data_IF_746318368233
#
_entry.id   IF_746318368233
#
_cell.length_a   1.000
_cell.length_b   1.000
_cell.length_c   1.000
_cell.angle_alpha   90.00
_cell.angle_beta   90.00
_cell.angle_gamma   90.00
#
_symmetry.space_group_name_H-M   'P 1'
#
loop_
_entity.id
_entity.type
_entity.pdbx_description
1 polymer ?
#
# COMPACT_ATOMS: atom_id res chain seq x y z
N UNK A 1 -5.37 4.09 -12.48
CA UNK A 1 -5.35 3.76 -11.33
C UNK A 1 -6.20 2.60 -10.83
N UNK A 2 -7.24 2.47 -11.34
CA UNK A 2 -7.99 0.60 -11.13
C UNK A 2 -7.10 -0.59 -11.18
N UNK A 3 -6.67 -0.63 -12.81
CA UNK A 3 -5.75 -1.48 -12.85
C UNK A 3 -4.28 -1.80 -12.12
N UNK A 4 -3.40 -0.61 -11.59
CA UNK A 4 -2.80 -0.90 -10.81
C UNK A 4 -3.37 -1.40 -9.29
N UNK A 5 -4.74 -0.89 -8.64
CA UNK A 5 -4.64 -1.80 -7.55
C UNK A 5 -5.51 -2.90 -7.87
N UNK A 6 -5.71 -3.33 -8.72
CA UNK A 6 -5.89 -4.83 -9.11
C UNK A 6 -4.93 -5.97 -9.21
N UNK A 7 -3.71 -5.34 -10.24
CA UNK A 7 -2.48 -6.01 -9.98
C UNK A 7 -1.85 -6.14 -8.68
N UNK A 8 -2.11 -5.05 -7.86
CA UNK A 8 -1.22 -5.04 -6.80
C UNK A 8 -2.05 -5.92 -5.81
N UNK A 9 -3.34 -5.91 -5.62
CA UNK A 9 -4.28 -6.96 -4.61
C UNK A 9 -3.94 -8.55 -5.35
N UNK A 10 -3.71 -8.61 -6.76
CA UNK A 10 -3.18 -10.20 -7.45
C UNK A 10 -2.05 -10.27 -6.73
N UNK A 11 -1.53 -10.00 -6.66
CA UNK A 11 0.40 -9.99 -5.90
C UNK A 11 0.06 -10.18 -4.52
N UNK A 12 -0.45 -9.48 -3.86
CA UNK A 12 -1.10 -9.22 -2.39
C UNK A 12 -1.63 -10.88 -2.09
N UNK A 13 -2.16 -11.07 -3.14
CA UNK A 13 -3.51 -12.22 -2.82
C UNK A 13 -2.53 -13.54 -2.81
N UNK A 14 -1.82 -13.36 -3.91
CA UNK A 14 -1.05 -14.54 -4.22
C UNK A 14 -0.06 -14.93 -3.18
N UNK A 15 0.74 -14.20 -3.09
CA UNK A 15 1.56 -14.75 -1.73
C UNK A 15 0.90 -14.63 -0.02
N UNK A 16 0.18 -14.37 0.28
CA UNK A 16 -0.61 -14.81 1.06
C UNK A 16 -1.19 -15.91 0.94
N UNK A 17 -2.45 -16.51 -0.11
CA UNK A 17 -2.57 -17.69 -0.23
C UNK A 17 -1.66 -18.88 -0.26
N UNK A 18 0.12 -18.55 -0.98
CA UNK A 18 1.05 -19.74 -1.08
C UNK A 18 1.57 -19.41 0.24
N UNK A 19 1.92 -18.43 1.70
CA UNK A 19 2.03 -18.67 2.29
C UNK A 19 1.03 -19.19 3.44
N UNK A 20 -0.21 -19.10 2.98
CA UNK A 20 -1.16 -20.00 3.95
C UNK A 20 -1.25 -21.40 3.79
N UNK A 21 -1.34 -22.27 2.27
CA UNK A 21 -0.87 -23.20 1.71
C UNK A 21 0.16 -23.66 2.79
N UNK A 22 1.72 -23.02 2.10
CA UNK A 22 2.71 -23.89 2.88
C UNK A 22 2.18 -24.04 4.64
N UNK A 23 1.89 -23.09 5.28
CA UNK A 23 1.79 -23.39 6.47
C UNK A 23 0.77 -24.63 7.16
N UNK A 24 -0.08 -24.47 6.80
CA UNK A 24 -1.30 -25.39 6.43
C UNK A 24 -0.75 -26.86 6.38
N UNK A 25 -0.02 -26.98 5.13
CA UNK A 25 0.17 -28.29 5.02
C UNK A 25 1.49 -29.02 5.52
N UNK A 26 2.26 -27.92 5.68
CA UNK A 26 3.67 -28.15 6.11
C UNK A 26 3.54 -28.23 7.66
N UNK A 27 2.23 -27.85 8.62
CA UNK A 27 1.94 -27.75 10.05
C UNK A 27 3.53 -26.44 10.34
N UNK A 28 3.49 -26.01 9.96
CA UNK A 28 4.70 -25.21 10.38
C UNK A 28 3.96 -24.38 11.42
N UNK A 29 4.56 -23.86 12.65
CA UNK A 29 3.95 -22.93 13.36
C UNK A 29 4.66 -21.92 13.40
N UNK A 30 4.14 -20.90 13.09
CA UNK A 30 4.66 -19.35 13.00
C UNK A 30 5.38 -18.84 14.11
N UNK A 31 6.99 -18.78 14.23
CA UNK A 31 7.45 -18.25 15.16
C UNK A 31 7.50 -17.01 15.59
N UNK A 32 7.23 -16.81 17.00
CA UNK A 32 6.30 -15.71 17.74
C UNK A 32 6.92 -14.34 17.29
N UNK A 33 8.51 -14.53 17.24
CA UNK A 33 8.99 -13.21 16.66
C UNK A 33 8.95 -12.96 15.29
N UNK A 34 7.62 -13.41 14.40
CA UNK A 34 7.54 -13.13 12.97
C UNK A 34 6.57 -11.84 12.72
N UNK A 35 5.73 -11.88 13.99
CA UNK A 35 4.73 -10.40 14.01
C UNK A 35 5.20 -9.58 14.88
N UNK A 36 6.27 -9.16 15.59
CA UNK A 36 6.78 -8.19 15.82
C UNK A 36 7.71 -7.36 14.75
N UNK A 37 8.74 -8.81 14.07
CA UNK A 37 9.41 -8.14 13.36
C UNK A 37 8.82 -7.82 11.54
N UNK A 38 7.50 -8.23 11.64
CA UNK A 38 6.66 -7.91 10.63
C UNK A 38 6.48 -6.15 11.06
N UNK A 39 5.81 -5.85 11.99
CA UNK A 39 5.60 -4.93 12.52
C UNK A 39 6.41 -3.02 12.24
N UNK A 40 8.09 -3.75 13.02
CA UNK A 40 8.90 -3.13 12.64
C UNK A 40 9.33 -2.66 11.15
N UNK A 41 9.20 -3.59 10.42
CA UNK A 41 9.70 -3.95 8.74
C UNK A 41 8.51 -2.68 8.43
N UNK A 42 7.44 -2.46 8.56
CA UNK A 42 6.14 -1.59 8.46
C UNK A 42 6.28 -0.28 8.64
N UNK A 43 6.78 -0.26 9.97
CA UNK A 43 7.16 0.56 10.61
C UNK A 43 8.42 1.85 9.41
N UNK A 44 9.82 0.58 9.85
CA UNK A 44 10.83 1.14 8.66
C UNK A 44 10.17 1.41 6.87
N UNK A 45 9.14 0.91 6.15
CA UNK A 45 8.45 1.28 4.90
C UNK A 45 7.60 2.36 5.27
N UNK A 46 6.77 2.65 6.30
CA UNK A 46 6.40 3.68 6.03
C UNK A 46 7.52 4.87 6.29
N UNK A 47 8.35 5.56 7.00
CA UNK A 47 9.03 5.98 7.00
C UNK A 47 9.76 6.48 5.65
N UNK A 48 10.25 5.26 5.84
CA UNK A 48 10.98 5.35 4.23
C UNK A 48 10.29 6.46 2.91
N UNK A 49 9.27 5.97 2.95
CA UNK A 49 7.86 6.32 2.10
C UNK A 49 7.93 7.70 2.71
N UNK A 50 7.17 8.51 3.42
CA UNK A 50 7.11 9.51 4.03
C UNK A 50 8.51 10.49 3.86
N UNK A 51 9.92 9.83 4.30
CA UNK A 51 10.65 10.21 3.65
C UNK A 51 11.11 10.73 2.38
N UNK A 52 10.73 9.82 1.45
CA UNK A 52 10.45 9.83 -0.23
C UNK A 52 9.88 10.83 -0.79
N UNK A 53 8.69 11.39 0.03
CA UNK A 53 7.46 12.16 -0.34
C UNK A 53 7.74 13.80 -0.17
N UNK A 54 8.76 14.03 0.82
CA UNK A 54 9.52 14.80 1.57
C UNK A 54 10.85 15.31 0.58
N UNK A 55 11.57 14.52 0.21
CA UNK A 55 12.52 14.34 -0.80
C UNK A 55 12.11 14.81 -2.13
N UNK A 56 10.92 14.19 -2.60
CA UNK A 56 10.52 14.26 -3.33
C UNK A 56 9.85 16.27 -4.00
N UNK A 57 9.22 16.29 -2.76
CA UNK A 57 8.91 17.83 -2.89
C UNK A 57 10.01 18.65 -2.97
N UNK A 58 11.17 19.01 -2.22
CA UNK A 58 12.28 19.67 -1.72
C UNK A 58 12.98 19.57 -3.24
N UNK A 59 13.86 18.09 -3.89
CA UNK A 59 14.38 17.98 -4.76
C UNK A 59 13.36 18.45 -6.48
N UNK A 60 12.19 18.31 -6.54
CA UNK A 60 11.41 18.70 -7.60
C UNK A 60 10.43 19.68 -7.29
N UNK A 61 10.58 20.87 -8.44
CA UNK A 61 9.11 21.42 -8.35
C UNK A 61 8.13 20.81 -8.66
N UNK A 62 7.40 20.12 -8.27
CA UNK A 62 6.52 19.02 -8.97
C UNK A 62 5.25 20.65 -9.14
N UNK A 63 5.30 21.08 -10.01
CA UNK A 63 3.96 21.60 -10.70
C UNK A 63 3.00 21.69 -11.11
N UNK A 64 1.71 21.85 -10.65
CA UNK A 64 0.59 21.49 -12.00
C UNK A 64 0.76 22.73 -12.80
N UNK A 65 1.02 21.38 -13.96
CA UNK A 65 0.70 22.42 -15.63
C UNK A 65 -1.00 22.10 -15.93
N UNK A 66 -1.64 22.91 -15.82
CA UNK A 66 -2.92 23.32 -16.87
C UNK A 66 -3.03 23.81 -18.25
N UNK A 67 -3.17 22.92 -18.93
CA UNK A 67 -3.57 23.50 -20.35
C UNK A 67 -4.72 23.09 -21.10
N UNK A 68 -4.79 23.76 -22.01
CA UNK A 68 -6.87 23.71 -22.57
C UNK A 68 -6.15 23.36 -23.72
N UNK A 69 -6.65 21.61 -24.18
CA UNK A 69 -6.37 21.35 -25.93
C UNK A 69 -8.44 21.24 -26.21
N UNK A 70 -9.10 21.69 -27.14
CA UNK A 70 -10.07 21.76 -27.62
C UNK A 70 -11.10 21.82 -26.99
N UNK A 71 -11.12 23.15 -25.91
CA UNK A 71 -11.74 23.66 -25.42
C UNK A 71 -12.73 22.67 -23.43
N UNK A 72 -11.06 21.83 -23.46
CA UNK A 72 -11.00 20.81 -22.06
C UNK A 72 -9.95 21.68 -21.83
N UNK A 73 -10.11 22.02 -20.39
CA UNK A 73 -9.19 22.35 -19.12
C UNK A 73 -8.90 21.38 -18.45
N UNK A 74 -7.73 20.74 -18.49
CA UNK A 74 -7.17 19.93 -17.55
C UNK A 74 -5.90 20.15 -17.09
N UNK A 75 -5.59 19.62 -15.79
CA UNK A 75 -4.75 19.62 -14.60
C UNK A 75 -3.87 18.76 -14.69
N UNK A 76 -2.94 18.76 -15.12
CA UNK A 76 -1.73 17.48 -14.99
C UNK A 76 -0.22 17.58 -13.81
N UNK A 77 -0.16 16.27 -13.53
CA UNK A 77 1.53 16.71 -12.72
C UNK A 77 2.33 16.74 -13.92
N UNK A 78 2.90 17.91 -13.66
CA UNK A 78 4.14 18.52 -14.18
C UNK A 78 5.05 17.52 -13.70
N UNK A 79 5.53 16.31 -14.25
CA UNK A 79 6.91 15.78 -13.69
C UNK A 79 7.82 15.66 -15.08
N UNK A 80 9.08 16.51 -14.30
CA UNK A 80 10.02 16.44 -15.69
C UNK A 80 10.43 15.02 -15.34
N UNK A 81 10.15 14.33 -16.66
CA UNK A 81 10.94 13.19 -17.11
C UNK A 81 11.18 11.61 -15.77
N UNK A 82 10.24 11.52 -15.71
CA UNK A 82 9.42 9.67 -14.98
C UNK A 82 9.83 8.89 -16.60
N UNK A 83 10.84 8.40 -17.14
CA UNK A 83 10.91 7.10 -17.07
C UNK A 83 10.52 6.23 -16.48
N UNK A 84 9.45 5.88 -17.19
CA UNK A 84 8.72 4.63 -16.60
C UNK A 84 9.70 3.80 -15.49
N UNK A 85 9.35 3.71 -14.55
CA UNK A 85 10.03 2.98 -13.68
C UNK A 85 8.80 1.92 -13.62
N UNK A 86 8.37 0.88 -14.52
CA UNK A 86 7.31 0.09 -14.68
C UNK A 86 8.14 -1.28 -13.45
N UNK A 87 7.96 -0.69 -12.17
CA UNK A 87 7.83 -1.72 -10.73
C UNK A 87 6.31 -2.16 -11.03
N UNK A 88 6.42 -3.57 -11.70
CA UNK A 88 5.22 -4.07 -11.98
C UNK A 88 4.57 -4.20 -10.35
N UNK A 89 3.36 -3.68 -10.68
CA UNK A 89 2.48 -3.47 -9.77
C UNK A 89 2.09 -4.90 -8.75
N UNK A 90 2.42 -5.81 -9.37
CA UNK A 90 2.05 -7.33 -8.52
C UNK A 90 3.25 -7.45 -7.91
N UNK A 91 4.36 -7.29 -8.59
CA UNK A 91 5.88 -6.70 -7.32
C UNK A 91 5.96 -6.39 -6.32
N UNK A 92 5.09 -5.72 -6.31
CA UNK A 92 4.83 -4.51 -4.76
C UNK A 92 3.69 -5.12 -4.05
N UNK A 93 2.76 -5.64 -4.62
CA UNK A 93 2.04 -6.47 -3.70
C UNK A 93 2.37 -7.49 -3.15
N UNK A 94 3.39 -8.49 -3.87
CA UNK A 94 4.11 -9.30 -3.52
C UNK A 94 4.61 -9.26 -2.15
N UNK A 95 5.43 -8.29 -2.63
CA UNK A 95 6.53 -7.61 -1.15
C UNK A 95 5.19 -7.29 -0.30
N UNK A 96 4.60 -6.09 -0.17
CA UNK A 96 3.51 -5.71 0.91
C UNK A 96 2.72 -7.06 1.27
N UNK A 97 2.61 -7.80 0.27
CA UNK A 97 2.02 -8.62 1.20
C UNK A 97 2.63 -9.94 2.19
N UNK A 98 4.04 -9.99 2.20
CA UNK A 98 5.43 -10.46 2.62
C UNK A 98 6.41 -9.78 3.95
N UNK A 99 5.44 -8.29 4.27
CA UNK A 99 6.18 -7.33 4.92
C UNK A 99 5.00 -6.64 5.87
N UNK A 100 4.01 -7.25 5.18
CA UNK A 100 2.68 -6.47 6.52
C UNK A 100 2.18 -7.41 7.18
N UNK A 101 1.55 -6.60 8.42
CA UNK A 101 0.59 -7.50 9.21
C UNK A 101 -0.20 -8.48 8.66
N UNK A 102 -0.61 -8.25 7.51
CA UNK A 102 -1.61 -9.17 6.62
C UNK A 102 -1.16 -10.03 6.80
N UNK A 103 -0.11 -11.10 6.46
CA UNK A 103 0.40 -12.30 6.96
C UNK A 103 0.11 -12.48 8.04
N UNK A 104 -0.15 -12.19 8.95
CA UNK A 104 -0.63 -12.48 10.71
C UNK A 104 -1.48 -12.64 10.84
N UNK A 105 -2.87 -11.70 10.29
CA UNK A 105 -4.23 -11.28 10.53
C UNK A 105 -5.09 -12.43 9.58
N UNK A 106 -4.45 -12.29 8.27
CA UNK A 106 -4.76 -13.46 7.54
C UNK A 106 -5.03 -15.20 7.77
N UNK A 107 -3.26 -15.41 8.07
CA UNK A 107 -2.85 -16.96 8.64
C UNK A 107 -3.14 -17.61 9.84
N UNK A 108 -3.29 -16.79 10.90
CA UNK A 108 -3.05 -17.09 12.08
C UNK A 108 -4.90 -17.74 11.95
N UNK A 109 -5.66 -16.63 12.17
CA UNK A 109 -6.62 -17.62 11.95
C UNK A 109 -7.32 -18.94 11.21
N UNK A 110 -6.82 -19.00 9.90
CA UNK A 110 -6.55 -19.97 9.15
C UNK A 110 -6.14 -21.14 9.51
N UNK A 111 -4.64 -21.06 10.15
CA UNK A 111 -4.35 -21.95 11.27
C UNK A 111 -4.66 -22.39 12.18
N UNK A 112 -5.43 -21.96 12.80
CA UNK A 112 -6.56 -22.27 13.95
C UNK A 112 -7.84 -23.07 13.44
N UNK A 113 -7.87 -23.13 12.50
CA UNK A 113 -8.83 -23.99 11.80
C UNK A 113 -8.70 -25.36 11.75
N UNK A 114 -9.42 -26.87 12.11
CA UNK A 114 -8.71 -27.98 12.44
C UNK A 114 -8.76 -28.20 10.68
N UNK A 115 -9.49 -27.62 9.70
CA UNK A 115 -9.77 -28.16 8.37
C UNK A 115 -9.00 -27.26 7.19
N UNK A 116 -8.23 -27.53 6.26
CA UNK A 116 -7.28 -26.74 5.49
C UNK A 116 -8.07 -26.24 4.77
N UNK A 117 -9.38 -26.48 4.52
CA UNK A 117 -10.01 -26.13 3.06
C UNK A 117 -10.55 -24.88 3.31
N UNK A 118 -11.35 -24.97 5.00
CA UNK A 118 -11.97 -23.29 5.75
C UNK A 118 -10.38 -22.56 5.96
N UNK A 119 -9.63 -22.88 6.33
CA UNK A 119 -8.17 -21.71 6.47
C UNK A 119 -8.02 -21.53 5.21
N UNK A 120 -7.96 -22.09 3.89
CA UNK A 120 -7.44 -21.22 2.64
C UNK A 120 -8.79 -20.59 2.52
N UNK A 121 -10.19 -20.91 2.17
CA UNK A 121 -11.31 -20.21 1.74
C UNK A 121 -10.88 -19.08 2.91
N UNK A 122 -10.74 -18.72 4.07
CA UNK A 122 -10.60 -17.77 5.06
C UNK A 122 -9.86 -16.63 4.50
N UNK A 123 -8.50 -17.46 3.86
CA UNK A 123 -7.45 -15.92 3.08
C UNK A 123 -7.90 -15.78 1.94
N UNK A 124 -8.79 -16.07 1.24
CA UNK A 124 -9.46 -16.14 0.01
C UNK A 124 -10.43 -15.30 0.32
N UNK A 125 -11.30 -15.13 1.32
CA UNK A 125 -12.14 -13.94 2.03
C UNK A 125 -11.58 -12.78 2.33
N UNK A 126 -10.37 -13.48 3.14
CA UNK A 126 -9.95 -12.08 3.43
C UNK A 126 -8.95 -11.21 2.58
N UNK A 127 -8.28 -11.72 1.79
CA UNK A 127 -7.73 -11.29 0.28
C UNK A 127 -8.58 -10.39 -0.61
N UNK A 128 -9.87 -11.12 -0.01
CA UNK A 128 -11.11 -9.99 -1.25
C UNK A 128 -11.29 -8.56 -0.78
N UNK A 129 -11.42 -9.18 0.39
CA UNK A 129 -11.69 -7.89 1.51
C UNK A 129 -10.77 -6.92 1.22
N UNK A 130 -9.31 -7.46 1.09
CA UNK A 130 -8.50 -6.20 1.26
C UNK A 130 -8.61 -5.62 -0.43
N UNK A 131 -8.50 -6.64 -1.26
CA UNK A 131 -8.89 -6.17 -2.87
C UNK A 131 -9.74 -4.84 -2.92
N UNK A 132 -11.36 -5.29 -2.37
CA UNK A 132 -12.62 -4.48 -2.37
C UNK A 132 -12.20 -2.98 -1.54
N UNK A 133 -11.46 -3.12 -0.06
CA UNK A 133 -10.84 -2.12 0.29
C UNK A 133 -9.58 -0.83 -0.14
N UNK A 134 -8.84 -1.68 -0.80
CA UNK A 134 -7.88 -0.85 -1.85
C UNK A 134 -8.53 -0.41 -3.14
N UNK A 135 -9.46 -0.99 -3.29
CA UNK A 135 -10.67 -0.25 -4.68
C UNK A 135 -10.90 1.17 -4.39
N UNK A 136 -11.52 0.51 -2.89
CA UNK A 136 -12.72 1.85 -2.67
C UNK A 136 -11.70 2.98 -2.17
N UNK A 137 -10.56 2.65 -1.67
CA UNK A 137 -9.79 3.80 -1.06
C UNK A 137 -8.55 4.23 -2.08
N UNK A 138 -8.72 3.38 -3.33
CA UNK A 138 -7.50 4.35 -4.62
C UNK A 138 -8.52 5.29 -5.34
N UNK A 139 -9.87 4.81 -4.89
CA UNK A 139 -11.27 5.66 -5.98
C UNK A 139 -10.98 6.94 -5.20
N UNK A 140 -11.10 6.56 -3.88
CA UNK A 140 -11.55 7.96 -2.51
C UNK A 140 -10.27 8.95 -2.56
N UNK A 141 -9.04 8.25 -2.90
CA UNK A 141 -7.54 9.03 -2.36
C UNK A 141 -7.55 9.90 -4.20
N UNK A 142 -7.64 9.43 -5.07
CA UNK A 142 -7.76 9.52 -6.24
C UNK A 142 -8.84 10.66 -6.62
N UNK A 143 -10.27 10.74 -6.57
CA UNK A 143 -10.77 11.81 -6.43
C UNK A 143 -10.38 12.89 -5.70
N UNK A 144 -10.08 12.44 -4.35
CA UNK A 144 -9.34 13.90 -3.64
C UNK A 144 -8.42 14.24 -4.29
N UNK A 145 -7.27 13.78 -4.87
CA UNK A 145 -6.04 14.37 -5.17
C UNK A 145 -6.51 15.22 -6.18
N UNK A 146 -7.52 14.97 -7.31
CA UNK A 146 -8.25 15.89 -7.97
C UNK A 146 -8.88 17.30 -7.54
N UNK A 147 -9.94 16.95 -6.31
CA UNK A 147 -10.03 18.23 -5.99
C UNK A 147 -9.40 18.97 -4.91
N UNK A 148 -8.28 18.20 -4.48
CA UNK A 148 -7.31 19.30 -4.13
C UNK A 148 -6.44 19.91 -5.27
N UNK A 149 -6.40 19.43 -6.45
CA UNK A 149 -5.50 19.86 -7.44
C UNK A 149 -6.19 21.18 -7.72
N UNK A 150 -7.62 21.25 -7.99
CA UNK A 150 -8.44 22.46 -8.34
C UNK A 150 -8.72 23.54 -7.78
N UNK A 151 -8.42 23.18 -6.60
CA UNK A 151 -8.15 24.29 -5.03
C UNK A 151 -6.96 25.01 -4.79
N UNK A 152 -6.06 24.39 -6.28
CA UNK A 152 -4.71 25.23 -6.12
C UNK A 152 -3.17 24.23 -5.35
N UNK A 153 -2.28 24.58 -6.08
CA UNK A 153 -1.00 24.21 -5.97
C UNK A 153 -0.53 24.49 -4.42
N UNK A 154 -0.92 25.28 -3.95
CA UNK A 154 -0.99 25.12 -2.50
C UNK A 154 -1.34 23.68 -1.53
N UNK A 155 -2.81 24.30 -1.66
CA UNK A 155 -3.49 23.34 -1.31
C UNK A 155 -3.12 21.69 -0.68
N UNK A 156 -2.43 21.29 -2.57
CA UNK A 156 -2.27 20.09 -2.82
C UNK A 156 -0.75 19.95 -2.44
N UNK A 157 0.15 20.74 -2.22
CA UNK A 157 1.82 20.71 -1.26
C UNK A 157 1.60 20.36 -0.02
N UNK A 158 0.47 21.27 0.25
CA UNK A 158 -0.06 21.12 1.89
C UNK A 158 -0.30 19.26 2.21
N UNK A 159 -1.38 19.09 1.73
CA UNK A 159 -1.89 17.27 1.73
C UNK A 159 -0.86 16.52 1.67
N UNK A 160 -0.18 16.42 0.49
CA UNK A 160 1.19 16.15 0.55
C UNK A 160 2.06 15.72 1.65
N UNK A 161 2.44 17.22 2.48
CA UNK A 161 3.37 17.11 3.38
C UNK A 161 2.88 16.97 4.60
N UNK A 162 1.33 16.79 5.01
CA UNK A 162 0.87 16.06 5.48
C UNK A 162 0.74 14.87 5.78
N UNK A 163 0.60 13.63 4.63
CA UNK A 163 1.14 12.35 4.03
C UNK A 163 1.81 11.94 4.70
N UNK A 164 3.11 12.81 3.90
CA UNK A 164 4.60 12.60 4.73
C UNK A 164 4.84 12.91 6.16
N UNK A 165 4.27 13.72 6.82
CA UNK A 165 4.55 13.79 8.10
C UNK A 165 3.36 12.33 9.12
N UNK A 166 2.43 12.43 8.49
CA UNK A 166 1.39 10.96 9.14
C UNK A 166 2.14 9.87 9.11
N UNK A 167 2.61 9.34 7.84
CA UNK A 167 3.42 8.50 7.90
C UNK A 167 4.45 7.91 8.21
N UNK A 168 5.87 9.50 8.51
CA UNK A 168 6.44 9.43 9.51
C UNK A 168 6.29 8.93 10.87
N UNK A 169 5.01 9.66 11.29
CA UNK A 169 4.38 9.61 13.03
C UNK A 169 4.38 7.84 12.77
N UNK A 170 3.16 7.47 11.99
CA UNK A 170 3.01 5.84 12.04
C UNK A 170 3.99 4.99 12.16
N UNK A 171 4.56 5.46 10.95
CA UNK A 171 5.92 4.95 10.76
C UNK A 171 7.28 4.16 12.21
N UNK A 172 6.92 5.58 12.96
CA UNK A 172 8.21 5.65 14.18
C UNK A 172 6.93 5.17 15.61
N UNK A 173 5.91 5.45 15.50
CA UNK A 173 5.00 4.63 16.70
C UNK A 173 5.13 3.25 16.43
N UNK A 174 4.88 2.41 15.08
CA UNK A 174 4.48 1.37 15.17
C UNK A 174 6.42 0.51 15.14
N UNK A 175 7.66 1.48 15.25
CA UNK A 175 8.99 1.07 15.38
C UNK A 175 8.98 1.07 17.02
N UNK A 176 8.30 1.50 17.49
CA UNK A 176 8.57 2.21 19.05
C UNK A 176 7.43 1.38 20.05
N UNK A 177 6.66 1.28 19.00
CA UNK A 177 5.56 0.82 20.36
C UNK A 177 5.75 -0.96 19.94
N UNK A 178 6.31 -1.48 19.47
CA UNK A 178 6.64 -2.81 18.86
C UNK A 178 7.25 -3.63 19.95
N UNK A 179 7.18 -3.92 21.30
CA UNK A 179 8.15 -4.11 22.28
C UNK A 179 7.32 -5.45 23.20
#
# INVERSE_FOLDING_TARGET
>A
MIGFCVRWAVGHAAILLALATLFIFAKFELPAIVPSLAEKFIGVLLMGLGCWILWTLWCHNITLETHSHDNITHTHLAQPDQQHQNHPPILVGIVHGLAGSAPVLGIIPALETNNAWLGLAYVGVFSLGVLITMLVFGCFLGKLQRWLSDWGQRLFQISRVCIAFTSIGFGSFWLFSSV
#
